data_IF_525254255026
#
_entry.id   IF_525254255026
#
_cell.length_a   1.000
_cell.length_b   1.000
_cell.length_c   1.000
_cell.angle_alpha   90.00
_cell.angle_beta   90.00
_cell.angle_gamma   90.00
#
_symmetry.space_group_name_H-M   'P 1'
#
loop_
_entity.id
_entity.type
_entity.pdbx_description
1 polymer ?
#
# COMPACT_ATOMS: atom_id res chain seq x y z
N UNK A 1 -32.46 10.35 -32.50
CA UNK A 1 -31.26 10.76 -33.48
C UNK A 1 -30.64 9.41 -33.33
N UNK A 2 -30.37 8.91 -34.47
CA UNK A 2 -29.43 7.41 -34.45
C UNK A 2 -27.82 7.81 -34.45
N UNK A 3 -27.16 7.19 -33.65
CA UNK A 3 -26.11 7.17 -32.98
C UNK A 3 -25.23 6.55 -34.02
N UNK A 4 -24.24 6.64 -35.05
CA UNK A 4 -23.12 5.36 -35.53
C UNK A 4 -22.36 5.80 -34.75
N UNK A 5 -21.76 4.17 -34.07
CA UNK A 5 -20.38 4.59 -33.49
C UNK A 5 -19.61 3.69 -34.09
N UNK A 6 -18.26 4.16 -34.68
CA UNK A 6 -17.39 3.77 -35.44
C UNK A 6 -16.71 1.91 -34.70
N UNK A 7 -16.54 1.06 -35.64
CA UNK A 7 -15.51 0.08 -35.22
C UNK A 7 -14.27 0.31 -34.13
N UNK A 8 -13.81 1.46 -34.86
CA UNK A 8 -12.66 2.15 -34.01
C UNK A 8 -13.11 2.69 -32.77
N UNK A 9 -14.00 3.28 -32.15
CA UNK A 9 -14.23 3.94 -31.16
C UNK A 9 -14.70 2.62 -30.22
N UNK A 10 -14.75 1.78 -30.82
CA UNK A 10 -15.79 0.50 -29.61
C UNK A 10 -14.53 0.04 -28.92
N UNK A 11 -13.28 0.09 -30.05
CA UNK A 11 -12.14 -0.78 -29.57
C UNK A 11 -11.32 0.05 -28.62
N UNK A 12 -11.49 1.17 -28.91
CA UNK A 12 -10.81 2.53 -27.49
C UNK A 12 -11.38 2.66 -26.33
N UNK A 13 -12.97 2.66 -26.18
CA UNK A 13 -13.20 2.35 -25.33
C UNK A 13 -13.39 1.25 -24.71
N UNK A 14 -13.14 -0.25 -25.50
CA UNK A 14 -12.80 -1.17 -24.25
C UNK A 14 -11.43 -1.23 -23.67
N UNK A 15 -10.35 -0.93 -24.75
CA UNK A 15 -9.04 -0.80 -24.35
C UNK A 15 -8.67 0.51 -22.74
N UNK A 16 -9.88 1.14 -22.84
CA UNK A 16 -9.78 2.34 -21.62
C UNK A 16 -10.35 1.40 -20.71
N UNK A 17 -11.38 0.65 -20.98
CA UNK A 17 -11.87 0.08 -19.45
C UNK A 17 -11.06 -1.29 -19.23
N UNK A 18 -10.48 -1.68 -19.97
CA UNK A 18 -9.13 -2.74 -19.46
C UNK A 18 -7.93 -1.98 -18.59
N UNK A 19 -7.45 -1.21 -19.34
CA UNK A 19 -6.83 -0.31 -18.68
C UNK A 19 -6.94 0.26 -17.71
N UNK A 20 -8.68 0.80 -17.02
CA UNK A 20 -8.97 1.17 -15.45
C UNK A 20 -9.15 -0.03 -14.46
N UNK A 21 -9.75 -1.05 -15.33
CA UNK A 21 -10.24 -2.25 -14.56
C UNK A 21 -8.39 -3.32 -14.15
N UNK A 22 -7.69 -2.82 -14.86
CA UNK A 22 -6.55 -3.43 -14.23
C UNK A 22 -5.38 -3.01 -13.79
N UNK A 23 -5.27 -1.60 -12.74
CA UNK A 23 -4.74 -1.50 -12.59
C UNK A 23 -4.23 -2.54 -11.17
N UNK A 24 -3.33 -3.36 -11.12
CA UNK A 24 -3.48 -4.31 -10.12
C UNK A 24 -3.72 -4.07 -9.21
N UNK A 25 -4.90 -4.57 -8.28
CA UNK A 25 -4.24 -4.80 -6.54
C UNK A 25 -3.54 -4.61 -6.05
N UNK A 26 -2.87 -3.27 -5.12
CA UNK A 26 -2.09 -2.98 -4.81
C UNK A 26 -1.84 -4.06 -3.09
N UNK A 27 -1.13 -4.96 -3.00
CA UNK A 27 -0.73 -5.39 -1.70
C UNK A 27 -0.64 -4.91 -1.03
N UNK A 28 -1.11 -4.50 0.48
CA UNK A 28 -0.36 -4.06 1.58
C UNK A 28 0.16 -5.00 2.14
N UNK A 29 1.08 -5.22 2.61
CA UNK A 29 1.93 -6.53 3.41
C UNK A 29 1.11 -6.23 4.89
N UNK A 30 0.34 -6.83 5.67
CA UNK A 30 -0.30 -6.15 7.28
C UNK A 30 1.34 -6.88 7.89
N UNK A 31 2.05 -5.78 7.83
CA UNK A 31 3.14 -5.53 8.57
C UNK A 31 2.45 -5.95 10.19
N UNK A 32 1.63 -4.95 10.80
CA UNK A 32 0.99 -5.21 12.03
C UNK A 32 0.68 -6.76 12.63
N UNK A 33 0.76 -7.78 12.09
CA UNK A 33 0.17 -8.91 12.19
C UNK A 33 1.11 -10.05 12.17
N UNK A 34 2.69 -9.46 11.64
CA UNK A 34 3.72 -9.97 11.69
C UNK A 34 4.93 -9.06 12.19
N UNK A 35 4.79 -7.85 12.61
CA UNK A 35 5.42 -7.27 13.46
C UNK A 35 6.52 -7.69 14.65
N UNK A 36 7.72 -8.07 14.59
CA UNK A 36 8.25 -8.56 16.04
C UNK A 36 8.93 -7.30 16.74
N UNK A 37 9.11 -6.47 16.63
CA UNK A 37 9.68 -5.55 17.14
C UNK A 37 9.86 -4.04 16.61
N UNK A 38 9.61 -2.78 16.96
CA UNK A 38 10.15 -1.37 15.73
C UNK A 38 10.61 -0.22 16.89
N UNK A 39 12.02 -0.03 17.03
CA UNK A 39 12.21 0.70 17.51
C UNK A 39 13.04 2.05 16.25
N UNK A 40 12.13 3.59 17.22
CA UNK A 40 12.35 4.58 15.50
C UNK A 40 13.38 5.35 16.07
N UNK A 41 13.86 5.50 17.17
CA UNK A 41 15.21 5.82 17.32
C UNK A 41 15.24 7.93 17.52
N UNK A 42 13.86 8.33 17.76
CA UNK A 42 13.61 9.32 17.35
C UNK A 42 12.62 10.23 18.51
N UNK A 43 13.23 9.48 19.61
CA UNK A 43 12.52 9.36 21.06
C UNK A 43 13.60 10.41 22.09
N UNK A 44 14.24 10.80 21.19
CA UNK A 44 15.60 12.34 21.40
C UNK A 44 16.94 11.31 22.19
N UNK A 45 17.06 11.58 23.82
CA UNK A 45 18.94 11.11 23.63
C UNK A 45 18.56 9.89 24.60
N UNK A 46 19.72 9.22 24.76
CA UNK A 46 19.62 8.08 26.08
C UNK A 46 20.32 6.81 25.26
N UNK A 47 20.42 5.71 26.14
CA UNK A 47 21.09 4.20 26.04
C UNK A 47 19.41 3.63 26.12
N UNK A 48 18.25 4.12 25.64
CA UNK A 48 17.44 3.17 25.79
C UNK A 48 16.41 3.65 24.78
N UNK A 49 15.20 2.22 24.49
CA UNK A 49 14.73 2.79 23.07
C UNK A 49 13.46 1.62 24.02
N UNK A 50 12.53 2.28 23.08
CA UNK A 50 10.58 1.64 23.50
C UNK A 50 10.13 1.15 21.92
N UNK A 51 9.68 -0.24 22.18
CA UNK A 51 9.26 -0.84 21.27
C UNK A 51 7.79 -0.24 20.61
N UNK A 52 7.44 0.53 20.02
CA UNK A 52 6.69 0.78 19.11
C UNK A 52 5.57 0.09 18.21
N UNK A 53 5.77 -1.59 18.17
CA UNK A 53 4.96 -2.40 17.59
C UNK A 53 4.14 -2.76 18.49
N UNK A 54 4.27 -2.39 19.70
CA UNK A 54 2.95 -3.29 21.06
C UNK A 54 3.62 -4.38 21.46
N UNK A 55 4.37 -4.98 21.32
CA UNK A 55 5.14 -6.00 21.57
C UNK A 55 5.55 -5.94 23.23
N UNK A 56 5.63 -4.73 23.80
CA UNK A 56 6.25 -4.31 24.78
C UNK A 56 8.08 -4.62 24.77
N UNK A 57 8.24 -5.25 23.95
CA UNK A 57 10.24 -5.33 23.69
C UNK A 57 10.82 -3.68 24.13
N UNK A 58 12.31 -4.38 24.86
CA UNK A 58 12.99 -3.04 25.35
C UNK A 58 13.75 -3.44 24.59
N UNK A 59 14.55 -2.08 23.92
CA UNK A 59 16.34 -2.27 23.60
C UNK A 59 17.03 -1.38 24.39
N UNK A 60 18.21 -1.98 24.86
CA UNK A 60 19.10 -0.68 25.25
C UNK A 60 20.66 -1.22 24.96
N UNK A 61 21.82 0.16 25.17
CA UNK A 61 22.90 -0.22 24.31
C UNK A 61 24.19 -0.42 25.27
#
# INVERSE_FOLDING_TARGET
MKVRISRIALICIGLIFMGLVLPSQSFAFDYEKHLVGLWKFDEGSGNKTKDSSGNKLKGEL
#
